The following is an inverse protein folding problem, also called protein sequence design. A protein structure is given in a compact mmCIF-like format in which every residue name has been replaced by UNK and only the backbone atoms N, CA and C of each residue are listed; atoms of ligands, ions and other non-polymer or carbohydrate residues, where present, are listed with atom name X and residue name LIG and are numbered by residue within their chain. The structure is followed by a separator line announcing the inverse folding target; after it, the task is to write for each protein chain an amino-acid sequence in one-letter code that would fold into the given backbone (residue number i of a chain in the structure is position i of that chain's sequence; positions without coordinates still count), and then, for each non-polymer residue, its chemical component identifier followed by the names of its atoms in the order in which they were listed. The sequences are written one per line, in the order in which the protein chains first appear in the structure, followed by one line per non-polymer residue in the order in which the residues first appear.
data_IF_476355206887
#
_entry.id   IF_476355206887
#
_cell.length_a   1.000
_cell.length_b   1.000
_cell.length_c   1.000
_cell.angle_alpha   90.00
_cell.angle_beta   90.00
_cell.angle_gamma   90.00
#
_symmetry.space_group_name_H-M   'P 1'
#
loop_
_entity.id
_entity.type
_entity.pdbx_description
1 polymer ?
#
# COMPACT_ATOMS: atom_id res chain seq x y z
N UNK A 1 -53.54 -59.48 -25.12
CA UNK A 1 -53.12 -57.86 -25.10
C UNK A 1 -52.47 -57.98 -23.92
N UNK A 2 -50.96 -58.40 -23.26
CA UNK A 2 -50.03 -58.41 -22.46
C UNK A 2 -49.65 -56.85 -22.65
N UNK A 3 -49.37 -56.13 -21.54
CA UNK A 3 -48.67 -54.48 -21.37
C UNK A 3 -47.70 -55.34 -20.08
N UNK A 4 -46.52 -55.00 -20.58
CA UNK A 4 -45.47 -55.45 -19.53
C UNK A 4 -45.42 -53.79 -19.04
N UNK A 5 -45.19 -53.11 -17.79
CA UNK A 5 -44.36 -51.79 -17.13
C UNK A 5 -43.36 -52.32 -16.63
N UNK A 6 -41.85 -51.99 -16.94
CA UNK A 6 -40.98 -52.03 -16.37
C UNK A 6 -40.71 -51.38 -15.46
N UNK A 7 -40.09 -51.10 -13.91
CA UNK A 7 -40.51 -50.29 -12.94
C UNK A 7 -38.93 -50.34 -12.59
N UNK A 8 -38.71 -49.04 -13.55
CA UNK A 8 -36.45 -48.72 -13.43
C UNK A 8 -36.80 -48.33 -12.09
N UNK A 9 -36.00 -49.32 -11.19
CA UNK A 9 -36.00 -48.57 -9.41
C UNK A 9 -34.26 -47.74 -9.73
N UNK A 10 -34.46 -46.56 -9.70
CA UNK A 10 -33.08 -45.70 -9.53
C UNK A 10 -32.66 -46.01 -8.03
N UNK A 11 -31.53 -46.47 -7.94
CA UNK A 11 -30.46 -46.45 -6.89
C UNK A 11 -29.52 -45.25 -7.26
N UNK A 12 -30.23 -44.02 -6.17
CA UNK A 12 -29.17 -43.30 -5.58
C UNK A 12 -28.46 -43.51 -4.85
N UNK A 13 -27.44 -43.95 -5.34
CA UNK A 13 -25.97 -43.54 -4.31
C UNK A 13 -25.81 -42.15 -3.45
N UNK A 14 -26.43 -42.31 -2.37
CA UNK A 14 -25.86 -41.03 -1.83
C UNK A 14 -24.75 -41.74 -1.03
N UNK A 15 -23.91 -41.05 -1.49
CA UNK A 15 -22.13 -40.64 -0.91
C UNK A 15 -22.25 -39.82 -0.08
N UNK A 16 -22.52 -40.01 1.33
CA UNK A 16 -22.15 -39.54 2.52
C UNK A 16 -20.77 -38.99 2.33
N UNK A 17 -20.62 -37.81 2.04
CA UNK A 17 -19.45 -37.01 2.44
C UNK A 17 -19.82 -36.56 3.90
N UNK A 18 -18.97 -37.36 5.42
CA UNK A 18 -18.99 -37.01 6.37
C UNK A 18 -18.57 -35.86 6.22
N UNK A 19 -19.07 -34.51 6.16
CA UNK A 19 -18.07 -33.53 7.18
C UNK A 19 -17.93 -33.90 8.41
N UNK A 20 -17.04 -33.97 8.81
CA UNK A 20 -16.80 -33.70 10.65
C UNK A 20 -16.97 -32.87 10.52
N UNK A 21 -17.92 -31.73 11.24
CA UNK A 21 -18.42 -30.44 11.64
C UNK A 21 -16.73 -30.42 12.70
N UNK A 22 -15.65 -29.36 12.54
CA UNK A 22 -15.24 -29.27 13.37
C UNK A 22 -15.63 -29.16 15.03
N UNK A 23 -15.75 -29.68 16.14
CA UNK A 23 -16.22 -29.52 17.21
C UNK A 23 -15.51 -28.19 17.94
N UNK A 24 -15.84 -27.33 17.99
CA UNK A 24 -15.34 -26.24 18.96
C UNK A 24 -15.24 -26.53 20.43
N UNK A 25 -13.82 -27.03 21.04
CA UNK A 25 -13.96 -27.14 22.35
C UNK A 25 -13.86 -26.18 23.29
N UNK A 26 -13.06 -25.35 23.35
CA UNK A 26 -12.96 -24.10 24.01
C UNK A 26 -12.63 -22.61 23.43
N UNK A 27 -12.56 -21.88 24.12
CA UNK A 27 -12.17 -20.31 23.59
C UNK A 27 -11.15 -19.63 24.45
N UNK A 28 -9.43 -19.10 23.94
CA UNK A 28 -8.77 -18.89 24.91
C UNK A 28 -8.08 -17.57 24.07
N UNK A 29 -7.82 -16.63 25.39
CA UNK A 29 -7.62 -15.04 24.75
C UNK A 29 -5.96 -15.54 24.75
N UNK A 30 -5.44 -15.31 23.14
CA UNK A 30 -4.12 -14.82 23.25
C UNK A 30 -3.57 -13.44 23.38
N UNK A 31 -2.08 -13.36 23.31
CA UNK A 31 -1.43 -12.14 22.79
C UNK A 31 -1.83 -12.28 21.13
N UNK A 32 -2.40 -12.68 20.40
CA UNK A 32 -2.92 -12.80 18.86
C UNK A 32 -4.37 -12.93 18.40
N UNK A 33 -5.07 -12.52 20.14
CA UNK A 33 -6.58 -12.54 19.93
C UNK A 33 -7.10 -13.63 20.67
N UNK A 34 -8.32 -13.66 20.19
CA UNK A 34 -9.19 -14.80 20.83
C UNK A 34 -8.95 -15.57 20.39
N UNK A 35 -8.64 -17.29 20.59
CA UNK A 35 -8.78 -17.98 19.56
C UNK A 35 -10.01 -19.41 20.06
N UNK A 36 -10.13 -19.93 19.06
CA UNK A 36 -11.32 -21.23 19.21
C UNK A 36 -10.12 -22.49 18.60
N UNK A 37 -10.49 -23.15 19.64
CA UNK A 37 -9.32 -24.52 19.98
C UNK A 37 -10.61 -25.81 19.75
N UNK A 38 -10.30 -26.72 18.45
CA UNK A 38 -11.43 -27.61 18.03
C UNK A 38 -11.02 -29.43 18.58
N UNK A 39 -12.27 -30.06 18.36
CA UNK A 39 -10.88 -31.55 18.81
C UNK A 39 -10.67 -32.25 18.22
N UNK A 40 -10.14 -31.69 16.73
CA UNK A 40 -9.00 -32.27 16.19
C UNK A 40 -8.06 -31.74 16.18
N UNK A 41 -7.55 -31.22 17.56
CA UNK A 41 -6.23 -30.41 17.82
C UNK A 41 -6.20 -29.29 16.58
N UNK A 42 -6.88 -28.49 16.39
CA UNK A 42 -6.84 -27.28 15.21
C UNK A 42 -7.05 -26.19 16.52
N UNK A 43 -6.70 -24.98 15.36
CA UNK A 43 -7.74 -23.91 16.12
C UNK A 43 -7.95 -22.85 15.18
N UNK A 44 -8.52 -21.48 15.22
CA UNK A 44 -8.68 -20.89 14.62
C UNK A 44 -8.80 -19.25 14.90
N UNK A 45 -8.92 -17.82 14.92
CA UNK A 45 -8.52 -17.21 15.41
C UNK A 45 -10.17 -16.15 15.37
N UNK A 46 -10.58 -16.03 16.59
CA UNK A 46 -11.89 -15.61 16.04
C UNK A 46 -12.15 -14.03 15.72
N UNK A 47 -12.48 -13.59 14.31
CA UNK A 47 -12.74 -12.42 14.14
C UNK A 47 -13.06 -11.34 14.87
N UNK A 48 -12.23 -10.08 14.78
CA UNK A 48 -12.61 -8.85 15.82
C UNK A 48 -13.77 -8.43 15.02
N UNK A 49 -14.88 -9.17 15.33
CA UNK A 49 -16.63 -8.52 14.56
C UNK A 49 -16.62 -7.03 15.10
N UNK A 50 -15.97 -6.07 15.62
CA UNK A 50 -16.02 -4.85 15.99
C UNK A 50 -14.85 -4.08 15.31
N UNK A 51 -13.93 -4.80 13.94
CA UNK A 51 -13.10 -4.19 13.74
C UNK A 51 -13.65 -3.82 12.36
N UNK A 52 -13.34 -2.58 11.58
CA UNK A 52 -14.49 -2.34 10.82
C UNK A 52 -13.34 -1.96 9.38
N UNK A 53 -11.89 -2.19 10.01
CA UNK A 53 -10.74 -2.19 8.78
C UNK A 53 -10.26 -1.14 8.05
N UNK A 54 -10.60 0.05 9.14
CA UNK A 54 -9.79 1.43 9.43
C UNK A 54 -9.13 1.88 10.20
N UNK A 55 -7.71 1.84 9.97
CA UNK A 55 -6.78 2.11 11.06
C UNK A 55 -6.67 3.52 11.51
N UNK A 56 -6.88 4.19 10.66
CA UNK A 56 -6.96 5.97 10.56
C UNK A 56 -7.48 6.40 10.17
N UNK A 57 -9.00 6.72 10.60
CA UNK A 57 -10.20 7.50 10.98
C UNK A 57 -10.19 8.75 10.22
N UNK A 58 -9.05 10.02 10.52
CA UNK A 58 -9.18 10.71 10.00
C UNK A 58 -8.52 10.62 8.76
N UNK A 59 -7.61 10.28 8.16
CA UNK A 59 -6.96 10.13 6.86
C UNK A 59 -8.63 9.39 6.08
N UNK A 60 -9.02 8.48 6.52
CA UNK A 60 -10.20 7.61 6.20
C UNK A 60 -11.30 8.99 6.12
N UNK A 61 -11.69 9.95 6.69
CA UNK A 61 -12.99 10.96 6.83
C UNK A 61 -12.22 11.73 5.45
N UNK A 62 -10.89 12.19 5.52
CA UNK A 62 -10.57 13.03 4.17
C UNK A 62 -10.40 12.54 3.22
N UNK A 63 -10.38 11.23 2.90
CA UNK A 63 -10.36 10.38 1.83
C UNK A 63 -11.90 9.87 0.52
N UNK A 64 -13.02 10.30 2.19
CA UNK A 64 -14.53 10.20 1.51
C UNK A 64 -15.35 11.22 1.16
N UNK A 65 -13.98 12.61 1.26
CA UNK A 65 -14.68 13.44 0.77
C UNK A 65 -14.88 13.66 -0.75
N UNK A 66 -15.84 14.35 -1.30
CA UNK A 66 -16.05 14.51 -2.56
C UNK A 66 -15.15 16.06 -3.24
N UNK A 67 -14.56 16.40 -2.32
CA UNK A 67 -14.08 17.85 -2.97
C UNK A 67 -12.90 17.49 -3.48
N UNK A 68 -11.69 16.31 -2.78
CA UNK A 68 -10.87 15.89 -3.11
C UNK A 68 -10.75 14.82 -4.30
N UNK A 69 -12.04 15.11 -4.85
CA UNK A 69 -11.96 13.69 -6.08
C UNK A 69 -12.24 12.37 -5.82
N UNK A 70 -12.70 12.29 -4.57
CA UNK A 70 -13.59 10.99 -4.30
C UNK A 70 -14.90 10.93 -4.33
N UNK A 71 -15.29 9.90 -3.66
CA UNK A 71 -14.91 9.44 -2.39
C UNK A 71 -14.55 7.84 -3.04
N UNK A 72 -12.89 8.01 -1.92
CA UNK A 72 -11.90 6.98 -2.61
C UNK A 72 -12.55 5.86 -1.13
N UNK A 73 -12.63 4.74 -1.71
CA UNK A 73 -12.93 3.20 -0.41
C UNK A 73 -12.06 2.76 0.04
N UNK A 74 -11.66 2.06 0.96
CA UNK A 74 -10.71 1.17 1.43
C UNK A 74 -11.09 -0.40 2.24
N UNK A 75 -11.77 -0.98 1.59
CA UNK A 75 -12.36 -1.87 2.11
C UNK A 75 -11.80 -2.92 2.50
N UNK A 76 -12.41 -3.43 3.87
CA UNK A 76 -11.37 -4.86 4.73
C UNK A 76 -12.15 -6.21 3.88
N UNK A 77 -10.78 -6.35 2.78
CA UNK A 77 -11.35 -7.95 2.19
C UNK A 77 -9.58 -8.86 2.37
N UNK A 78 -9.95 -9.86 2.85
CA UNK A 78 -8.93 -10.78 3.34
C UNK A 78 -8.91 -12.01 2.35
N UNK A 79 -10.11 -11.70 1.37
CA UNK A 79 -9.89 -12.59 0.08
C UNK A 79 -9.43 -11.92 -1.61
N UNK A 80 -9.45 -10.75 -1.65
CA UNK A 80 -8.80 -10.17 -2.69
C UNK A 80 -7.92 -9.31 -2.24
N UNK A 81 -6.97 -9.17 -3.32
CA UNK A 81 -5.72 -8.53 -3.02
C UNK A 81 -6.63 -6.96 -3.67
N UNK A 82 -7.14 -6.62 -4.14
CA UNK A 82 -7.68 -5.44 -4.61
C UNK A 82 -9.31 -5.00 -4.59
N UNK A 83 -9.03 -3.56 -3.94
CA UNK A 83 -10.65 -3.23 -3.91
C UNK A 83 -10.98 -3.16 -5.52
N UNK A 84 -9.87 -2.62 -6.28
CA UNK A 84 -10.83 -2.39 -7.76
C UNK A 84 -11.48 -0.80 -8.15
N UNK A 85 -12.02 0.04 -7.11
CA UNK A 85 -12.57 1.07 -7.14
C UNK A 85 -12.16 2.51 -7.25
N UNK A 86 -11.15 2.23 -6.49
CA UNK A 86 -9.93 3.66 -6.67
C UNK A 86 -9.68 4.20 -7.97
N UNK A 87 -9.46 5.50 -8.39
CA UNK A 87 -8.79 5.82 -9.47
C UNK A 87 -8.23 7.40 -8.67
N UNK A 88 -6.84 7.15 -8.54
CA UNK A 88 -6.14 8.02 -7.76
C UNK A 88 -5.49 9.55 -8.49
N UNK A 89 -5.85 9.25 -9.62
CA UNK A 89 -5.55 10.28 -10.64
C UNK A 89 -6.68 11.31 -10.61
N UNK A 90 -7.51 11.35 -10.18
CA UNK A 90 -8.43 12.11 -10.08
C UNK A 90 -8.22 13.14 -9.21
N UNK A 91 -7.31 12.96 -7.42
CA UNK A 91 -6.87 13.34 -6.52
C UNK A 91 -6.38 14.87 -6.73
N UNK A 92 -7.68 15.75 -6.01
CA UNK A 92 -7.50 17.27 -6.82
C UNK A 92 -6.66 18.14 -5.76
N UNK A 93 -6.12 17.52 -4.72
CA UNK A 93 -5.62 17.74 -3.67
C UNK A 93 -3.85 17.21 -3.52
N UNK A 94 -3.00 17.73 -2.33
CA UNK A 94 -2.08 17.18 -1.87
C UNK A 94 -2.56 16.21 -0.14
N UNK A 95 -2.17 14.94 -0.44
CA UNK A 95 -2.41 14.58 0.84
C UNK A 95 -1.37 14.00 1.81
N UNK A 96 -0.89 14.59 2.91
CA UNK A 96 -0.11 14.42 4.14
C UNK A 96 0.01 13.53 4.56
N UNK A 97 0.54 12.69 4.55
CA UNK A 97 0.87 11.37 5.44
C UNK A 97 2.48 11.29 6.46
N UNK A 98 1.68 11.13 8.01
CA UNK A 98 3.00 10.65 8.83
C UNK A 98 3.74 9.54 8.38
N UNK A 99 4.72 8.69 8.27
CA UNK A 99 5.35 7.56 7.83
C UNK A 99 5.44 7.18 9.31
N UNK A 100 6.10 7.51 10.13
CA UNK A 100 6.40 7.39 11.86
C UNK A 100 5.81 8.32 12.76
N UNK A 101 5.38 8.21 13.45
CA UNK A 101 4.63 8.88 14.50
C UNK A 101 4.96 8.55 16.19
N UNK A 102 4.84 9.19 16.87
CA UNK A 102 5.42 9.06 18.51
C UNK A 102 4.79 7.35 19.33
N UNK A 103 3.67 7.00 18.10
CA UNK A 103 2.53 6.17 18.83
C UNK A 103 2.99 4.68 18.14
N UNK A 104 3.68 4.55 17.13
CA UNK A 104 3.91 3.38 16.56
C UNK A 104 5.57 2.96 16.45
N UNK A 105 6.05 1.80 15.74
CA UNK A 105 7.35 1.60 15.48
C UNK A 105 7.64 2.00 14.10
N UNK A 106 8.98 2.43 14.89
CA UNK A 106 10.08 3.10 13.40
C UNK A 106 10.16 1.93 12.49
N UNK A 107 9.78 2.90 11.55
CA UNK A 107 10.26 1.62 9.89
C UNK A 107 11.22 1.14 9.76
N UNK A 108 11.00 -0.45 9.46
CA UNK A 108 12.28 -1.58 9.28
C UNK A 108 12.13 -1.93 8.05
N UNK A 109 13.30 -1.76 7.59
CA UNK A 109 13.33 -2.46 5.52
C UNK A 109 12.88 -3.62 5.64
N UNK A 110 11.71 -4.32 5.13
CA UNK A 110 11.28 -5.63 4.85
C UNK A 110 12.25 -6.97 4.87
N UNK A 111 14.22 -6.92 4.22
CA UNK A 111 14.88 -7.20 3.71
C UNK A 111 16.12 -6.61 3.52
N UNK A 112 17.21 -7.13 4.70
CA UNK A 112 18.00 -6.26 3.79
C UNK A 112 18.82 -7.04 2.52
N UNK A 113 18.89 -6.52 1.62
CA UNK A 113 19.06 -7.34 -0.03
C UNK A 113 18.81 -6.08 -1.15
N UNK A 114 19.80 -5.88 -1.47
CA UNK A 114 20.22 -4.68 -3.22
C UNK A 114 18.57 -5.19 -3.91
N UNK A 115 18.39 -3.67 -4.21
CA UNK A 115 16.90 -3.71 -5.27
C UNK A 115 17.79 -4.17 -6.67
N UNK A 116 17.13 -5.37 -6.86
CA UNK A 116 17.65 -5.98 -8.43
C UNK A 116 16.48 -5.32 -9.68
N UNK A 117 15.46 -4.99 -9.14
CA UNK A 117 14.46 -4.55 -9.93
C UNK A 117 13.64 -3.43 -9.76
N UNK A 118 13.33 -2.15 -10.11
CA UNK A 118 13.08 -1.10 -9.72
C UNK A 118 10.79 -0.97 -10.19
N UNK A 119 10.44 -0.13 -9.75
CA UNK A 119 9.19 0.01 -10.13
C UNK A 119 9.32 1.13 -11.26
N UNK A 120 8.89 0.18 -12.16
CA UNK A 120 9.07 0.93 -13.97
C UNK A 120 8.10 -0.20 -14.80
N UNK A 121 7.91 0.88 -16.43
CA UNK A 121 7.13 -0.21 -17.58
C UNK A 121 8.29 -1.04 -17.92
N UNK A 122 8.05 -2.18 -18.11
CA UNK A 122 8.98 -3.34 -19.32
C UNK A 122 8.06 -3.89 -19.25
N UNK A 123 8.39 -4.25 -20.96
CA UNK A 123 7.59 -5.28 -22.03
C UNK A 123 5.90 -5.30 -21.88
N UNK A 124 5.59 -4.58 -22.19
CA UNK A 124 4.07 -4.39 -21.95
C UNK A 124 3.68 -4.32 -20.42
N UNK A 125 4.29 -4.36 -19.51
CA UNK A 125 3.64 -4.67 -18.26
C UNK A 125 4.32 -3.79 -17.12
N UNK A 126 3.54 -3.43 -16.23
CA UNK A 126 4.04 -2.76 -15.19
C UNK A 126 4.44 -2.98 -13.83
N UNK A 127 5.67 -3.01 -13.16
CA UNK A 127 6.17 -3.57 -12.36
C UNK A 127 5.59 -2.44 -11.25
N UNK A 128 4.90 -3.25 -10.82
CA UNK A 128 4.39 -1.83 -9.25
C UNK A 128 4.36 -2.36 -8.24
N UNK A 129 5.88 -3.00 -8.29
CA UNK A 129 6.75 -3.20 -6.34
C UNK A 129 8.13 -2.53 -6.82
N UNK A 130 9.10 -3.55 -5.98
CA UNK A 130 10.31 -3.64 -6.15
C UNK A 130 10.53 -4.93 -6.21
N UNK A 131 11.83 -5.18 -6.32
CA UNK A 131 12.16 -6.66 -6.04
C UNK A 131 13.49 -6.83 -5.57
N UNK A 132 14.00 -7.21 -4.65
CA UNK A 132 15.01 -7.30 -3.28
C UNK A 132 15.09 -8.74 -3.37
N UNK A 133 16.71 -8.68 -3.76
CA UNK A 133 17.59 -9.84 -3.49
C UNK A 133 17.01 -10.34 -2.24
N UNK A 134 16.98 -11.65 -2.26
CA UNK A 134 17.07 -12.29 -0.78
C UNK A 134 17.12 -14.02 -1.63
N UNK A 135 17.56 -14.84 -0.42
CA UNK A 135 17.52 -16.42 -0.27
C UNK A 135 16.94 -16.84 0.12
N UNK A 136 16.16 -17.67 -0.33
CA UNK A 136 14.77 -18.89 -0.24
C UNK A 136 15.30 -19.20 1.40
N UNK A 137 14.43 -18.73 2.14
CA UNK A 137 14.62 -18.74 3.60
C UNK A 137 14.43 -17.56 4.61
N UNK A 138 15.37 -16.94 4.03
CA UNK A 138 15.76 -15.43 4.23
C UNK A 138 14.22 -14.97 5.14
N UNK A 139 14.65 -13.94 6.63
CA UNK A 139 12.97 -13.92 7.11
C UNK A 139 12.74 -12.46 6.44
N UNK A 140 11.36 -12.36 6.17
CA UNK A 140 11.09 -11.06 5.70
C UNK A 140 10.01 -10.51 6.90
N UNK A 141 10.50 -9.26 7.39
CA UNK A 141 9.69 -8.61 8.26
C UNK A 141 8.41 -7.36 7.96
N UNK A 142 7.23 -7.01 8.88
CA UNK A 142 7.12 -6.00 8.29
C UNK A 142 7.31 -4.53 8.09
N UNK A 143 7.16 -3.91 7.65
CA UNK A 143 8.24 -1.96 7.59
C UNK A 143 7.64 -1.09 8.06
N UNK A 144 6.27 -1.37 8.63
CA UNK A 144 5.73 -0.62 9.64
C UNK A 144 4.69 -1.51 10.48
N UNK A 145 4.11 -0.56 11.51
CA UNK A 145 3.00 -1.25 12.50
C UNK A 145 1.43 -1.47 11.47
N UNK A 146 1.03 -2.29 11.95
CA UNK A 146 -0.22 -2.67 11.43
C UNK A 146 -0.83 -3.61 11.36
N UNK A 147 -1.75 -4.12 10.71
CA UNK A 147 -2.90 -5.19 10.79
C UNK A 147 -2.52 -5.70 9.35
N UNK A 148 -2.17 -7.34 9.80
CA UNK A 148 -2.18 -8.36 8.67
C UNK A 148 -3.60 -8.42 7.74
N UNK A 149 -3.80 -7.73 6.46
CA UNK A 149 -5.45 -7.90 5.55
C UNK A 149 -5.45 -9.15 5.20
N UNK A 150 -4.38 -9.86 4.17
CA UNK A 150 -4.21 -10.62 3.43
C UNK A 150 -2.93 -11.45 3.81
N UNK A 151 -3.15 -13.27 4.13
CA UNK A 151 -1.97 -14.14 4.45
C UNK A 151 -2.50 -15.19 3.50
N UNK A 152 -1.86 -14.89 2.37
CA UNK A 152 -2.44 -16.26 1.66
C UNK A 152 -1.91 -17.03 0.15
N UNK A 153 -2.02 -18.32 0.05
CA UNK A 153 -1.61 -18.32 -1.18
C UNK A 153 -2.20 -17.48 -2.44
N UNK A 154 -1.54 -16.77 -3.38
CA UNK A 154 -2.51 -16.23 -4.59
C UNK A 154 -2.05 -16.73 -5.50
N UNK A 155 -2.95 -17.01 -6.67
CA UNK A 155 -2.92 -17.75 -8.44
C UNK A 155 -2.60 -16.35 -8.81
N UNK A 156 -2.88 -15.49 -8.91
CA UNK A 156 -2.86 -13.70 -9.91
C UNK A 156 -1.29 -13.70 -9.79
N UNK A 157 -0.15 -14.44 -9.79
CA UNK A 157 0.85 -14.32 -9.56
C UNK A 157 1.83 -14.38 -8.43
N UNK A 158 1.25 -13.66 -7.56
CA UNK A 158 1.77 -12.97 -6.21
C UNK A 158 2.71 -14.14 -5.72
N UNK A 159 2.02 -15.51 -5.66
CA UNK A 159 2.57 -16.86 -4.98
C UNK A 159 1.97 -16.36 -3.51
N UNK A 160 2.79 -17.43 -2.18
CA UNK A 160 2.40 -16.34 -1.22
C UNK A 160 2.71 -15.50 -1.02
N UNK A 161 1.57 -14.36 -0.33
CA UNK A 161 1.58 -13.20 -0.31
C UNK A 161 0.91 -13.17 1.02
N UNK A 162 1.75 -12.10 1.94
CA UNK A 162 1.14 -11.01 2.72
C UNK A 162 0.82 -9.68 2.44
N UNK A 163 -0.50 -9.19 3.11
CA UNK A 163 -0.75 -7.54 2.98
C UNK A 163 -1.01 -7.38 4.10
N UNK A 164 -0.50 -6.04 4.42
CA UNK A 164 0.07 -5.10 5.65
C UNK A 164 -1.08 -3.99 5.44
N UNK A 165 -1.95 -3.66 6.27
CA UNK A 165 -2.51 -2.41 6.53
C UNK A 165 -2.20 -1.61 7.74
N UNK A 166 -1.68 -0.12 7.69
CA UNK A 166 -0.38 0.78 8.38
C UNK A 166 -1.36 1.51 8.99
N UNK A 167 -0.82 2.09 10.56
CA UNK A 167 -1.39 3.24 10.82
C UNK A 167 -1.40 4.78 9.98
N UNK A 168 -0.55 4.62 9.70
CA UNK A 168 0.08 6.12 8.61
C UNK A 168 -0.66 5.58 7.12
N UNK A 169 -1.59 4.70 7.14
CA UNK A 169 -2.48 4.49 5.78
C UNK A 169 -2.02 3.67 4.25
N UNK A 170 -0.99 3.73 4.94
CA UNK A 170 0.05 2.78 3.99
C UNK A 170 -0.93 1.32 3.90
N UNK A 171 -0.70 0.37 2.61
CA UNK A 171 -0.54 -1.15 2.49
C UNK A 171 0.56 -1.42 1.78
N UNK A 172 1.28 -2.26 2.49
CA UNK A 172 2.52 -3.09 2.19
C UNK A 172 2.45 -4.36 1.91
N UNK A 173 2.96 -4.62 0.34
CA UNK A 173 2.99 -5.84 -0.14
C UNK A 173 3.78 -7.35 0.16
N UNK A 174 3.94 -7.98 0.34
CA UNK A 174 5.13 -8.80 0.48
C UNK A 174 4.98 -10.37 -0.42
N UNK A 175 5.45 -10.30 -1.39
CA UNK A 175 5.38 -11.76 -2.55
C UNK A 175 6.23 -12.34 -2.60
N UNK A 176 5.92 -13.74 -3.25
CA UNK A 176 6.56 -14.47 -3.79
C UNK A 176 7.31 -15.52 -2.52
N UNK A 177 6.91 -15.34 -0.96
CA UNK A 177 7.71 -16.01 0.58
C UNK A 177 7.44 -17.15 -0.25
N UNK A 178 7.95 -18.38 0.36
CA UNK A 178 8.47 -19.35 0.70
C UNK A 178 7.40 -19.95 1.71
N UNK A 179 7.23 -19.12 3.21
CA UNK A 179 6.39 -19.63 4.11
C UNK A 179 5.81 -18.01 4.28
N UNK A 180 4.66 -18.58 4.95
CA UNK A 180 3.73 -17.35 5.55
C UNK A 180 3.71 -17.64 7.18
N UNK A 181 4.14 -16.64 7.77
CA UNK A 181 4.50 -16.93 9.12
C UNK A 181 3.40 -16.23 10.30
N UNK A 182 2.07 -15.12 9.79
CA UNK A 182 1.10 -14.78 10.00
C UNK A 182 0.06 -15.25 9.15
N UNK A 183 -1.55 -14.05 9.60
CA UNK A 183 -2.60 -14.93 9.26
C UNK A 183 -3.36 -13.18 9.41
N UNK A 184 -4.54 -13.67 8.30
CA UNK A 184 -5.37 -12.24 8.33
C UNK A 184 -5.98 -12.20 10.06
N UNK A 185 -5.89 -10.34 9.95
CA UNK A 185 -6.36 -10.18 11.37
C UNK A 185 -5.31 -9.75 12.56
N UNK A 186 -3.95 -10.58 12.14
CA UNK A 186 -3.36 -10.12 13.17
C UNK A 186 -2.54 -8.96 12.95
N UNK A 187 -2.50 -8.37 14.31
CA UNK A 187 -1.92 -6.98 14.60
C UNK A 187 -0.17 -7.52 14.66
N UNK A 188 0.45 -6.69 14.04
CA UNK A 188 2.13 -6.65 13.24
C UNK A 188 2.70 -5.33 13.68
N UNK A 189 4.21 -5.53 14.65
CA UNK A 189 4.82 -4.50 15.07
C UNK A 189 6.01 -4.41 13.34
N UNK A 190 6.37 -3.04 12.99
CA UNK A 190 7.39 -3.05 12.51
C UNK A 190 8.29 -4.19 12.74
N UNK A 191 9.48 -4.80 12.08
CA UNK A 191 10.26 -5.31 12.08
C UNK A 191 10.05 -6.99 12.43
N UNK A 192 8.54 -7.43 12.95
CA UNK A 192 8.21 -8.44 13.68
C UNK A 192 8.28 -9.70 12.15
N UNK A 193 8.76 -10.62 12.39
CA UNK A 193 8.58 -11.14 10.97
C UNK A 193 7.54 -12.13 10.64
N UNK A 194 7.19 -12.22 9.14
CA UNK A 194 6.03 -12.11 9.20
C UNK A 194 5.63 -13.35 7.77
N UNK A 195 7.27 -13.72 7.14
CA UNK A 195 7.16 -15.04 6.14
C UNK A 195 8.65 -14.75 6.10
N UNK A 196 8.74 -16.01 5.18
CA UNK A 196 10.31 -15.82 4.66
C UNK A 196 10.60 -16.31 2.75
N UNK A 197 11.64 -15.43 2.42
CA UNK A 197 11.39 -15.27 1.24
C UNK A 197 11.43 -16.42 0.76
N UNK A 198 11.72 -16.27 -1.14
CA UNK A 198 11.00 -17.37 -1.49
C UNK A 198 10.88 -17.08 -3.17
N UNK A 199 10.28 -18.13 -3.94
CA UNK A 199 10.54 -17.82 -5.37
C UNK A 199 8.87 -18.18 -5.54
N UNK A 200 8.08 -18.14 -5.09
CA UNK A 200 6.48 -18.81 -5.38
C UNK A 200 5.68 -18.02 -6.05
N UNK A 201 4.61 -18.52 -6.76
CA UNK A 201 4.11 -17.55 -8.21
C UNK A 201 4.73 -17.59 -9.46
N UNK A 202 4.90 -16.70 -10.36
CA UNK A 202 5.27 -16.24 -11.18
C UNK A 202 6.12 -15.64 -10.87
N UNK A 203 7.44 -16.20 -10.93
CA UNK A 203 9.11 -15.31 -10.35
C UNK A 203 10.09 -16.33 -10.89
N UNK A 204 11.03 -15.70 -11.37
CA UNK A 204 12.09 -16.33 -12.25
C UNK A 204 13.76 -16.32 -11.22
N UNK A 205 13.42 -16.22 -10.02
CA UNK A 205 14.56 -16.83 -9.15
C UNK A 205 13.87 -15.99 -7.65
N UNK A 206 14.85 -16.46 -6.71
CA UNK A 206 14.28 -15.93 -5.74
C UNK A 206 15.01 -14.37 -5.68
N UNK A 207 13.88 -13.93 -4.65
CA UNK A 207 13.71 -12.54 -3.96
C UNK A 207 12.70 -11.93 -3.61
N UNK A 208 11.77 -11.10 -2.87
CA UNK A 208 10.60 -10.28 -2.21
C UNK A 208 10.37 -9.16 -3.45
N UNK A 209 9.39 -9.62 -3.67
CA UNK A 209 8.43 -8.49 -4.58
C UNK A 209 7.36 -7.82 -3.62
N UNK A 210 7.91 -6.69 -3.36
CA UNK A 210 7.97 -5.34 -2.52
C UNK A 210 7.27 -4.42 -2.96
N UNK A 211 6.05 -3.85 -2.57
CA UNK A 211 5.21 -3.15 -3.28
C UNK A 211 5.10 -1.87 -1.96
N UNK A 212 4.27 -0.81 -1.96
CA UNK A 212 3.60 0.23 -1.21
C UNK A 212 2.46 0.68 -2.08
N UNK A 213 1.42 0.07 -1.28
CA UNK A 213 0.03 1.21 -1.92
C UNK A 213 -0.50 2.32 -0.85
N UNK A 214 -1.12 2.95 -1.44
CA UNK A 214 -2.15 3.94 -1.03
C UNK A 214 -3.89 3.90 -1.76
N UNK A 215 -4.50 3.53 -1.09
CA UNK A 215 -5.94 2.98 -1.22
C UNK A 215 -5.93 2.42 -2.69
N UNK A 216 -5.36 0.83 -2.78
CA UNK A 216 -5.24 0.19 -3.84
C UNK A 216 -4.14 0.57 -4.67
N UNK A 217 -3.89 1.59 -4.90
CA UNK A 217 -3.06 2.34 -5.97
C UNK A 217 -1.55 2.11 -5.81
N UNK A 218 -0.76 1.53 -6.82
CA UNK A 218 1.07 1.46 -5.74
C UNK A 218 1.54 2.51 -6.08
N UNK A 219 2.44 2.86 -5.38
CA UNK A 219 3.30 4.09 -5.53
C UNK A 219 4.86 3.15 -5.48
N UNK A 220 5.90 4.29 -6.08
CA UNK A 220 6.95 3.50 -6.44
C UNK A 220 7.62 3.70 -4.90
N UNK A 221 7.92 2.18 -4.12
CA UNK A 221 8.67 2.58 -3.06
C UNK A 221 9.74 3.52 -2.77
N UNK A 222 10.42 3.64 -3.65
CA UNK A 222 11.59 4.92 -3.78
C UNK A 222 11.24 6.47 -3.44
N UNK A 223 9.88 6.42 -3.74
CA UNK A 223 9.30 8.03 -3.20
C UNK A 223 9.24 8.19 -1.23
N UNK A 224 10.07 6.68 -0.39
CA UNK A 224 9.43 7.28 0.74
C UNK A 224 11.02 6.05 1.32
N UNK A 225 11.04 5.28 0.25
CA UNK A 225 12.39 4.82 1.12
C UNK A 225 13.91 4.74 0.55
N UNK A 226 14.95 4.86 0.91
CA UNK A 226 16.36 5.14 0.27
C UNK A 226 16.97 3.42 0.64
N UNK A 227 16.64 2.84 -0.27
CA UNK A 227 17.22 1.50 -0.30
C UNK A 227 18.62 0.72 0.08
N UNK A 228 19.51 2.42 -0.26
CA UNK A 228 20.73 2.38 0.21
C UNK A 228 21.10 2.14 1.17
N UNK A 229 20.35 3.39 2.10
CA UNK A 229 20.74 3.59 3.43
C UNK A 229 19.67 2.40 4.19
N UNK A 230 18.59 1.83 3.62
CA UNK A 230 17.79 1.16 4.76
C UNK A 230 17.33 1.84 5.49
N UNK A 231 17.02 2.97 5.00
CA UNK A 231 15.97 3.89 5.72
C UNK A 231 14.96 4.65 4.65
N UNK A 232 13.89 5.42 5.70
CA UNK A 232 13.01 6.47 5.23
C UNK A 232 14.24 7.71 4.65
N UNK A 233 13.02 8.02 3.82
CA UNK A 233 13.83 9.45 2.89
C UNK A 233 13.58 10.50 3.89
N UNK A 234 12.44 10.33 4.20
CA UNK A 234 11.24 11.38 5.54
C UNK A 234 10.63 10.97 5.81
N UNK A 235 10.46 11.09 7.38
CA UNK A 235 8.96 10.66 7.82
C UNK A 235 7.92 11.36 7.60
N UNK A 236 7.50 12.36 6.82
CA UNK A 236 6.65 12.73 5.46
C UNK A 236 6.43 12.51 4.73
N UNK A 237 5.13 11.90 4.18
CA UNK A 237 5.10 11.67 2.91
C UNK A 237 3.93 12.61 2.29
N UNK A 238 4.24 13.62 0.94
CA UNK A 238 3.48 14.29 0.22
C UNK A 238 2.33 13.16 -1.02
N UNK A 239 1.09 12.85 -1.05
CA UNK A 239 0.97 12.36 -1.90
C UNK A 239 0.11 13.13 -2.88
N UNK A 240 0.56 13.51 -4.28
CA UNK A 240 -0.13 14.26 -5.28
C UNK A 240 -0.89 13.03 -6.32
N UNK A 241 -1.60 13.23 -6.97
CA UNK A 241 -1.71 12.46 -8.08
C UNK A 241 -1.02 12.08 -9.45
N UNK A 242 -0.07 12.66 -9.64
CA UNK A 242 1.28 12.36 -10.69
C UNK A 242 1.75 10.89 -9.76
N UNK A 243 2.00 10.69 -8.56
CA UNK A 243 2.43 9.62 -7.90
C UNK A 243 1.76 8.27 -8.50
N UNK A 244 0.38 8.51 -8.93
CA UNK A 244 -0.01 7.46 -8.96
C UNK A 244 -0.50 6.87 -10.44
N UNK A 245 0.27 7.48 -11.22
CA UNK A 245 0.43 7.20 -12.88
C UNK A 245 1.46 5.76 -12.76
N UNK A 246 0.85 4.80 -13.96
CA UNK A 246 1.96 3.68 -13.73
C UNK A 246 3.16 3.68 -14.30
N UNK A 247 4.50 3.26 -13.46
CA UNK A 247 5.60 3.40 -13.85
C UNK A 247 6.12 5.14 -13.54
N UNK A 248 5.91 5.74 -13.17
CA UNK A 248 6.77 6.94 -12.69
C UNK A 248 7.61 6.64 -11.87
N UNK A 249 8.63 7.19 -12.17
CA UNK A 249 9.71 6.78 -11.58
C UNK A 249 10.15 8.04 -10.50
N UNK A 250 11.06 8.14 -9.13
CA UNK A 250 10.50 8.53 -7.92
C UNK A 250 10.34 10.26 -8.08
N UNK A 251 9.69 11.12 -7.19
CA UNK A 251 9.59 12.04 -7.76
C UNK A 251 11.03 13.42 -7.53
N UNK A 252 11.80 12.81 -6.42
CA UNK A 252 13.56 13.65 -6.22
C UNK A 252 14.18 12.60 -8.03
N UNK A 253 13.95 11.83 -8.35
CA UNK A 253 14.58 11.68 -9.62
C UNK A 253 14.14 12.38 -10.97
N UNK A 254 13.98 13.56 -11.42
CA UNK A 254 13.90 13.87 -12.90
C UNK A 254 13.45 15.63 -13.43
N UNK A 255 15.08 15.79 -13.17
CA UNK A 255 14.82 16.70 -14.51
C UNK A 255 16.57 16.84 -15.00
N UNK A 256 17.34 16.04 -16.38
CA UNK A 256 18.38 16.17 -16.92
C UNK A 256 17.94 17.70 -17.88
N UNK A 257 18.73 18.50 -17.86
CA UNK A 257 18.79 19.32 -18.52
C UNK A 257 19.84 18.87 -19.93
N UNK A 258 19.68 19.50 -21.03
CA UNK A 258 20.55 18.72 -22.30
C UNK A 258 22.22 19.06 -22.20
N UNK A 259 22.48 19.73 -20.88
CA UNK A 259 23.64 20.46 -21.04
C UNK A 259 24.22 19.70 -19.61
N UNK A 260 23.77 18.83 -18.90
CA UNK A 260 24.48 17.69 -17.55
C UNK A 260 24.57 18.05 -16.62
N UNK A 261 24.62 19.69 -16.13
CA UNK A 261 23.90 20.34 -14.72
C UNK A 261 23.50 20.21 -13.80
N UNK A 262 23.51 19.56 -12.81
CA UNK A 262 22.52 18.71 -11.80
C UNK A 262 22.08 19.93 -10.90
N UNK A 263 20.86 20.53 -11.02
CA UNK A 263 20.20 21.48 -9.80
C UNK A 263 19.06 20.95 -8.94
N UNK A 264 19.26 21.11 -7.61
CA UNK A 264 18.52 20.41 -6.49
C UNK A 264 17.82 21.77 -6.45
N UNK A 265 16.52 21.71 -6.44
CA UNK A 265 15.26 22.41 -6.42
C UNK A 265 14.31 22.14 -5.56
N UNK A 266 14.67 22.22 -3.92
CA UNK A 266 13.64 22.34 -2.96
C UNK A 266 12.66 22.70 -2.98
N UNK A 267 11.36 22.54 -3.23
CA UNK A 267 10.26 23.42 -3.33
C UNK A 267 10.49 24.10 -2.25
N UNK A 268 9.91 25.26 -2.73
CA UNK A 268 10.32 26.47 -1.99
C UNK A 268 8.66 26.63 -1.85
N UNK A 269 8.32 27.07 -0.89
CA UNK A 269 6.71 28.26 -0.54
C UNK A 269 7.30 29.61 0.49
N UNK A 270 6.37 30.30 0.19
CA UNK A 270 6.22 31.93 0.50
C UNK A 270 5.21 32.02 0.83
N UNK A 271 4.95 32.61 2.58
CA UNK A 271 3.94 33.10 2.63
C UNK A 271 3.73 34.54 2.61
N UNK A 272 2.80 34.62 1.46
CA UNK A 272 2.07 36.17 1.88
C UNK A 272 2.11 36.68 2.57
N UNK A 273 2.76 38.35 2.97
CA UNK A 273 2.49 38.98 3.57
C UNK A 273 1.86 40.47 3.07
N UNK A 274 1.54 41.25 4.05
CA UNK A 274 0.54 42.41 3.71
C UNK A 274 1.86 43.60 2.81
N UNK A 275 1.36 43.85 1.67
CA UNK A 275 1.68 44.87 0.73
C UNK A 275 2.47 44.22 -0.44
N UNK A 276 2.82 42.66 -0.34
CA UNK A 276 3.13 41.76 -1.38
C UNK A 276 2.48 41.76 -2.27
N UNK A 277 3.15 41.77 -3.85
CA UNK A 277 2.67 41.88 -5.21
C UNK A 277 3.21 40.50 -5.99
N UNK A 278 2.47 39.74 -6.83
CA UNK A 278 3.31 38.84 -7.67
C UNK A 278 4.31 39.17 -8.04
N UNK A 279 4.79 40.15 -8.58
CA UNK A 279 5.59 40.80 -9.28
C UNK A 279 6.86 40.57 -8.61
N UNK A 280 6.72 41.48 -7.32
CA UNK A 280 7.68 41.12 -6.22
C UNK A 280 8.03 39.89 -5.26
N UNK A 281 7.07 38.79 -5.40
CA UNK A 281 7.38 37.63 -4.93
C UNK A 281 7.64 36.63 -6.06
N UNK A 282 8.05 36.37 -7.08
CA UNK A 282 8.62 36.34 -7.98
C UNK A 282 9.89 36.98 -8.02
N UNK A 283 10.30 38.08 -8.24
CA UNK A 283 11.77 38.85 -8.22
C UNK A 283 12.56 38.05 -7.09
N UNK A 284 12.08 38.25 -5.87
CA UNK A 284 12.82 37.79 -4.18
C UNK A 284 13.10 36.60 -4.08
N UNK A 285 12.11 35.60 -5.01
CA UNK A 285 12.24 34.59 -5.19
C UNK A 285 13.01 33.40 -6.73
N UNK A 286 13.09 34.42 -7.41
CA UNK A 286 14.18 34.00 -8.57
C UNK A 286 13.38 33.29 -9.39
N UNK A 287 12.17 33.54 -9.30
CA UNK A 287 11.33 33.05 -10.72
C UNK A 287 10.30 33.95 -11.67
N UNK A 288 9.61 33.54 -12.18
CA UNK A 288 8.87 34.67 -12.91
C UNK A 288 7.19 34.70 -12.59
N UNK A 289 7.21 35.53 -12.89
CA UNK A 289 5.30 35.99 -12.27
C UNK A 289 4.25 34.11 -13.05
N UNK A 290 4.80 34.61 -14.33
CA UNK A 290 4.32 33.66 -14.86
C UNK A 290 4.27 32.08 -14.89
N UNK A 291 5.31 31.77 -13.93
CA UNK A 291 5.28 30.51 -13.07
C UNK A 291 5.31 30.63 -12.14
N UNK A 292 5.29 31.55 -11.18
CA UNK A 292 4.85 32.00 -10.00
C UNK A 292 3.18 31.24 -9.98
N UNK A 293 2.09 32.37 -11.10
CA UNK A 293 1.23 32.09 -11.30
C UNK A 293 0.55 30.22 -11.72
N UNK A 294 1.60 29.81 -13.00
CA UNK A 294 1.24 28.14 -13.10
C UNK A 294 1.31 26.91 -11.79
N UNK A 295 2.40 27.72 -11.06
CA UNK A 295 2.79 26.77 -9.40
C UNK A 295 1.77 26.30 -8.74
N UNK A 296 0.85 27.80 -8.55
CA UNK A 296 -0.24 28.13 -7.50
C UNK A 296 -1.47 28.62 -8.25
N UNK A 297 -1.95 28.07 -9.83
CA UNK A 297 -3.10 28.36 -10.07
C UNK A 297 -3.56 29.67 -9.75
N UNK A 298 -2.95 30.06 -10.40
CA UNK A 298 -3.33 32.15 -10.05
C UNK A 298 -3.27 32.46 -11.46
N UNK A 299 -4.02 33.72 -11.51
CA UNK A 299 -3.89 34.41 -12.82
C UNK A 299 -2.53 35.40 -12.50
N UNK A 300 -2.26 36.25 -13.71
CA UNK A 300 -2.12 37.74 -13.16
C UNK A 300 -2.61 38.66 -12.81
N UNK A 301 -3.53 38.60 -12.35
CA UNK A 301 -4.73 39.89 -12.06
C UNK A 301 -5.63 39.12 -10.50
N UNK A 302 -5.05 37.50 -10.03
CA UNK A 302 -5.34 36.97 -8.80
C UNK A 302 -5.19 38.20 -7.53
N UNK A 303 -5.74 38.39 -6.75
CA UNK A 303 -5.98 39.00 -5.65
C UNK A 303 -5.12 37.70 -4.68
N UNK A 304 -3.74 38.13 -4.05
CA UNK A 304 -3.22 37.51 -2.92
C UNK A 304 -3.98 37.78 -1.48
N UNK A 305 -3.74 36.48 -0.70
CA UNK A 305 -4.64 36.49 0.96
C UNK A 305 -3.23 36.43 1.37
N UNK A 306 -3.61 37.74 2.78
CA UNK A 306 -2.42 37.78 3.27
C UNK A 306 -2.29 36.68 4.08
N UNK A 307 -1.07 35.61 4.24
CA UNK A 307 -0.74 34.38 4.69
C UNK A 307 -1.08 33.41 3.83
N UNK A 308 -1.37 33.28 3.22
CA UNK A 308 -1.84 32.38 1.96
C UNK A 308 -0.18 31.40 1.72
N UNK A 309 0.23 30.58 1.45
CA UNK A 309 1.53 30.00 0.79
C UNK A 309 1.57 29.93 -0.65
N UNK A 310 2.47 30.11 -1.43
CA UNK A 310 2.50 30.45 -2.39
C UNK A 310 3.68 29.24 -2.98
N UNK A 311 3.62 28.68 -3.71
CA UNK A 311 4.76 28.13 -3.98
C UNK A 311 5.85 28.39 -5.07
N UNK A 312 6.83 29.00 -4.80
CA UNK A 312 7.61 30.12 -5.80
C UNK A 312 8.85 28.91 -6.41
N UNK A 313 9.26 27.81 -5.93
CA UNK A 313 10.43 27.23 -7.01
C UNK A 313 9.78 24.93 -6.84
#
# INVERSE_FOLDING_TARGET
MKVFRVLKIFLVCFVSLHYFAQIPLDTVDSKLGKMVMFSDQSWELVPDSTFDGILNKELHSIMSRKDIGGPFVMKWDDNDCYTRANNLTKLSDTIWLCLEDDGHGSFTIPIDGPVTSRYKYRNGKYHNGIDLDLVTGDTVVSAFDGVVRYSRNNSGGYGNLVIIRHYNGLETYYAHLSKLLVFSGQKVQSGEVIGLGGNTGHSFGSHLHFEVRFYDSPINPEELIDFKKQALKNTNLFLHKTMFRPGVSPSDQWRQKPNGTKEYVAKKYYKVSAGDTLSAIAERNRTSVSSLCRLNGLRTTSILQIGQNLRVR
#
